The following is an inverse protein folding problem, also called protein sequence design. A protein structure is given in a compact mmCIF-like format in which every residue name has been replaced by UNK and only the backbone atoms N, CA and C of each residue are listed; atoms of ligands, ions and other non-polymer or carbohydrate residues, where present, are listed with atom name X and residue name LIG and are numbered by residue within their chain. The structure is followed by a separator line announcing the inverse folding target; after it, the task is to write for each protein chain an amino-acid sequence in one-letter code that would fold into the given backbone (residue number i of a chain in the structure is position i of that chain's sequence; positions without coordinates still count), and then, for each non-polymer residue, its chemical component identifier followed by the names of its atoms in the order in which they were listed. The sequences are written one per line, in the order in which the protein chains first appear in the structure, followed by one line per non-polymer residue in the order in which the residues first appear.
data_IF_323587348910
#
_entry.id   IF_323587348910
#
_cell.length_a   1.000
_cell.length_b   1.000
_cell.length_c   1.000
_cell.angle_alpha   90.00
_cell.angle_beta   90.00
_cell.angle_gamma   90.00
#
_symmetry.space_group_name_H-M   'P 1'
#
loop_
_entity.id
_entity.type
_entity.pdbx_description
1 polymer ?
#
# COMPACT_ATOMS: atom_id res chain seq x y z
N UNK A 1 -10.23 -4.24 -14.09
CA UNK A 1 -8.59 -4.13 -13.92
C UNK A 1 -7.60 -4.87 -15.12
N UNK A 2 -8.26 -6.01 -15.56
CA UNK A 2 -7.81 -6.77 -16.78
C UNK A 2 -7.69 -5.25 -18.49
N UNK A 3 -8.79 -4.92 -18.17
CA UNK A 3 -8.79 -3.80 -19.33
C UNK A 3 -7.64 -3.02 -19.12
N UNK A 4 -7.41 -2.23 -18.24
CA UNK A 4 -6.54 -1.71 -17.69
C UNK A 4 -5.21 -2.08 -18.10
N UNK A 5 -4.77 -3.10 -17.80
CA UNK A 5 -3.18 -3.55 -17.88
C UNK A 5 -3.08 -4.03 -19.17
N UNK A 6 -4.13 -4.03 -20.30
CA UNK A 6 -4.26 -3.98 -21.79
C UNK A 6 -3.70 -3.12 -22.05
N UNK A 7 -4.83 -1.79 -22.00
CA UNK A 7 -4.27 -0.56 -22.27
C UNK A 7 -3.26 0.21 -21.86
N UNK A 8 -2.58 -0.24 -20.60
CA UNK A 8 -1.47 0.19 -20.55
C UNK A 8 -0.09 -0.67 -20.60
N UNK A 9 -0.43 -1.74 -21.40
CA UNK A 9 0.97 -2.81 -21.94
C UNK A 9 1.73 -3.60 -20.50
N UNK A 10 0.66 -3.85 -19.77
CA UNK A 10 1.28 -4.29 -17.98
C UNK A 10 0.68 -5.91 -17.72
N UNK A 11 1.79 -6.20 -16.89
CA UNK A 11 1.45 -7.35 -16.17
C UNK A 11 0.03 -7.16 -15.46
N UNK A 12 -0.47 -7.86 -14.25
CA UNK A 12 -1.89 -7.88 -14.38
C UNK A 12 -1.57 -8.97 -12.74
N UNK A 13 -1.39 -8.64 -11.93
CA UNK A 13 -2.30 -9.45 -10.27
C UNK A 13 -2.89 -8.82 -9.80
N UNK A 14 -4.15 -9.52 -9.33
CA UNK A 14 -5.62 -8.94 -9.05
C UNK A 14 -6.06 -10.25 -8.04
N UNK A 15 -7.09 -9.41 -6.67
CA UNK A 15 -8.02 -9.99 -5.89
C UNK A 15 -8.98 -10.17 -6.94
N UNK A 16 -9.66 -11.23 -7.20
CA UNK A 16 -11.57 -11.57 -7.30
C UNK A 16 -12.02 -11.02 -6.18
N UNK A 17 -12.37 -9.74 -6.36
CA UNK A 17 -13.15 -9.09 -5.20
C UNK A 17 -14.39 -9.56 -5.01
N UNK A 18 -14.97 -9.65 -3.76
CA UNK A 18 -16.43 -9.65 -3.32
C UNK A 18 -17.36 -9.23 -4.62
N UNK A 19 -18.57 -9.87 -5.06
CA UNK A 19 -19.30 -9.28 -5.95
C UNK A 19 -20.65 -8.72 -4.96
N UNK A 20 -20.82 -7.21 -4.80
CA UNK A 20 -22.16 -7.00 -3.87
C UNK A 20 -23.43 -7.09 -4.90
N UNK A 21 -24.28 -7.17 -4.19
CA UNK A 21 -25.34 -7.27 -5.26
C UNK A 21 -26.19 -6.38 -6.06
N UNK A 22 -25.07 -4.95 -6.33
CA UNK A 22 -25.25 -4.33 -7.80
C UNK A 22 -24.36 -4.23 -8.43
N UNK A 23 -23.56 -5.34 -8.62
CA UNK A 23 -22.67 -5.70 -9.45
C UNK A 23 -21.51 -4.94 -9.66
N UNK A 24 -21.17 -4.04 -8.29
CA UNK A 24 -19.83 -3.73 -8.16
C UNK A 24 -18.66 -4.98 -7.30
N UNK A 25 -17.55 -5.20 -8.01
CA UNK A 25 -16.60 -5.41 -7.12
C UNK A 25 -15.65 -4.70 -7.11
N UNK A 26 -14.87 -4.65 -5.56
CA UNK A 26 -13.64 -4.29 -4.91
C UNK A 26 -12.38 -5.24 -4.31
N UNK A 27 -11.73 -4.57 -5.83
CA UNK A 27 -10.29 -5.70 -5.18
C UNK A 27 -8.77 -4.84 -5.67
N UNK A 28 -7.71 -5.62 -5.09
CA UNK A 28 -6.41 -4.73 -4.92
C UNK A 28 -5.88 -5.55 -6.40
N UNK A 29 -4.88 -4.31 -6.73
CA UNK A 29 -4.17 -5.30 -7.83
C UNK A 29 -2.92 -4.55 -7.90
N UNK A 30 -2.15 -5.52 -8.95
CA UNK A 30 -0.41 -4.86 -8.97
C UNK A 30 -0.01 -4.58 -10.46
N UNK A 31 -0.17 -3.99 -11.04
CA UNK A 31 -0.06 -3.86 -12.57
C UNK A 31 1.37 -3.41 -12.56
N UNK A 32 2.31 -4.14 -13.66
CA UNK A 32 3.85 -4.32 -13.68
C UNK A 32 3.61 -4.00 -14.94
N UNK A 33 5.34 -3.08 -15.67
CA UNK A 33 5.72 -3.53 -16.46
C UNK A 33 6.70 -4.10 -17.03
N UNK A 34 7.01 -4.80 -15.77
CA UNK A 34 8.22 -6.11 -15.63
C UNK A 34 7.09 -7.75 -15.52
N UNK A 35 7.42 -8.38 -16.13
CA UNK A 35 6.51 -9.88 -15.64
C UNK A 35 6.82 -10.07 -14.58
N UNK A 36 5.24 -10.63 -13.59
CA UNK A 36 5.11 -11.19 -12.31
C UNK A 36 5.29 -12.70 -12.66
N UNK A 37 6.05 -12.94 -12.08
CA UNK A 37 6.53 -14.29 -11.85
C UNK A 37 5.72 -15.41 -11.34
N UNK A 38 5.53 -14.69 -9.95
CA UNK A 38 4.38 -15.56 -9.17
C UNK A 38 3.38 -14.29 -8.29
N UNK A 39 2.25 -14.78 -7.96
CA UNK A 39 1.79 -13.95 -7.26
C UNK A 39 0.63 -14.73 -5.95
N UNK A 40 -0.27 -14.18 -5.25
CA UNK A 40 -0.72 -14.77 -4.86
C UNK A 40 -1.64 -13.40 -3.41
N UNK A 41 -2.81 -14.27 -3.28
CA UNK A 41 -3.92 -13.58 -2.56
C UNK A 41 -3.86 -14.18 -0.91
N UNK A 42 -3.72 -12.80 -0.09
CA UNK A 42 -3.84 -13.61 1.68
C UNK A 42 -5.48 -13.06 2.37
N UNK A 43 -6.01 -13.41 2.60
CA UNK A 43 -7.05 -12.77 3.60
C UNK A 43 -6.70 -12.05 4.51
N UNK A 44 -7.05 -10.91 4.80
CA UNK A 44 -6.40 -10.53 6.01
C UNK A 44 -7.35 -10.32 7.15
N UNK A 45 -7.74 -10.39 8.22
CA UNK A 45 -7.95 -10.93 9.12
C UNK A 45 -9.42 -9.66 9.78
N UNK A 46 -10.11 -10.15 10.79
CA UNK A 46 -11.42 -9.55 11.08
C UNK A 46 -11.68 -9.99 12.85
N UNK A 47 -10.97 -9.08 13.58
CA UNK A 47 -11.33 -9.39 14.96
C UNK A 47 -12.38 -9.41 15.69
N UNK A 48 -13.42 -9.05 14.90
CA UNK A 48 -15.08 -9.01 15.31
C UNK A 48 -15.37 -10.67 15.18
N UNK A 49 -14.69 -11.40 14.36
CA UNK A 49 -15.47 -12.49 14.01
C UNK A 49 -16.24 -12.70 12.61
N UNK A 50 -16.79 -11.40 12.19
CA UNK A 50 -17.14 -11.32 10.97
C UNK A 50 -16.01 -11.40 9.34
N UNK A 51 -16.43 -12.42 8.52
CA UNK A 51 -16.56 -12.38 7.38
C UNK A 51 -15.42 -11.13 6.90
N UNK A 52 -13.96 -11.24 7.17
CA UNK A 52 -13.35 -10.04 6.40
C UNK A 52 -13.10 -9.96 4.80
N UNK A 53 -13.15 -9.32 4.12
CA UNK A 53 -13.37 -8.92 2.92
C UNK A 53 -11.90 -8.00 2.64
N UNK A 54 -11.58 -7.61 3.58
CA UNK A 54 -9.98 -7.17 3.17
C UNK A 54 -9.05 -8.14 2.55
N UNK A 55 -7.99 -8.03 1.71
CA UNK A 55 -6.66 -8.89 1.42
C UNK A 55 -5.62 -8.10 1.34
N UNK A 56 -4.88 -8.71 0.50
CA UNK A 56 -3.26 -8.37 0.01
C UNK A 56 -3.46 -9.50 -1.22
N UNK A 57 -2.88 -8.36 -2.23
CA UNK A 57 -2.30 -9.01 -2.91
C UNK A 57 -0.21 -9.39 -2.98
N UNK A 58 -0.05 -10.18 -3.20
CA UNK A 58 1.33 -10.20 -3.15
C UNK A 58 2.13 -10.83 -4.65
N UNK A 59 2.98 -10.12 -5.25
CA UNK A 59 3.47 -10.67 -6.36
C UNK A 59 5.06 -10.19 -6.45
N UNK A 60 5.72 -11.65 -7.10
CA UNK A 60 7.00 -11.34 -7.08
C UNK A 60 7.30 -10.53 -8.60
N UNK A 61 8.13 -9.43 -8.91
CA UNK A 61 8.21 -9.06 -10.14
C UNK A 61 9.37 -9.25 -10.75
N UNK A 62 9.98 -9.60 -12.27
CA UNK A 62 11.25 -9.82 -12.74
C UNK A 62 11.67 -8.42 -12.65
N UNK A 63 12.50 -7.69 -12.43
CA UNK A 63 13.17 -6.24 -12.56
C UNK A 63 14.75 -6.62 -13.29
N UNK A 64 14.85 -5.33 -13.66
CA UNK A 64 16.67 -5.21 -14.48
C UNK A 64 16.93 -5.09 -13.04
N UNK A 65 16.51 -4.68 -11.78
CA UNK A 65 17.29 -5.02 -10.44
C UNK A 65 17.51 -6.09 -9.66
N UNK A 66 16.88 -7.11 -10.57
CA UNK A 66 16.39 -8.39 -9.57
C UNK A 66 14.99 -8.64 -9.67
N UNK A 67 14.93 -9.91 -8.61
CA UNK A 67 13.30 -10.42 -8.29
C UNK A 67 12.94 -9.46 -7.13
N UNK A 68 12.01 -8.31 -7.65
CA UNK A 68 10.75 -7.57 -6.15
C UNK A 68 10.03 -8.13 -6.11
N UNK A 69 9.93 -8.18 -4.46
CA UNK A 69 8.69 -8.44 -3.87
C UNK A 69 7.61 -7.58 -3.81
N UNK A 70 6.87 -7.26 -3.91
CA UNK A 70 5.55 -6.10 -3.74
C UNK A 70 4.14 -6.61 -3.49
N UNK A 71 3.51 -5.87 -2.29
CA UNK A 71 2.65 -5.99 -1.78
C UNK A 71 1.44 -4.71 -1.74
N UNK A 72 -0.05 -5.05 -2.28
CA UNK A 72 -0.50 -4.52 -2.45
C UNK A 72 -1.81 -4.41 -1.03
N UNK A 73 -2.42 -3.62 -0.47
CA UNK A 73 -3.83 -3.68 0.31
C UNK A 73 -4.14 -2.49 0.64
N UNK A 74 -5.75 -2.90 0.91
CA UNK A 74 -6.76 -2.06 1.39
C UNK A 74 -7.21 -2.60 2.91
N UNK A 75 -6.82 -1.68 4.00
CA UNK A 75 -7.81 -1.94 5.35
C UNK A 75 -8.66 -1.62 5.90
N UNK A 76 -9.16 -1.98 6.52
CA UNK A 76 -10.68 -1.95 7.33
C UNK A 76 -10.91 -0.31 7.13
N UNK A 77 -11.96 -0.26 6.42
CA UNK A 77 -12.35 1.18 6.36
C UNK A 77 -13.25 2.27 7.46
N UNK A 78 -13.77 1.13 9.06
CA UNK A 78 -14.27 1.91 9.73
C UNK A 78 -13.39 2.64 10.72
N UNK A 79 -13.96 3.86 11.36
CA UNK A 79 -13.42 5.14 11.98
C UNK A 79 -12.77 4.61 13.66
N UNK A 80 -13.90 3.33 13.69
CA UNK A 80 -13.66 2.92 15.22
C UNK A 80 -12.63 1.04 15.34
N UNK A 81 -12.10 0.78 13.98
CA UNK A 81 -11.79 -0.33 13.73
C UNK A 81 -10.27 -0.41 13.90
N UNK A 82 -9.86 -0.16 14.60
CA UNK A 82 -8.39 0.15 14.97
C UNK A 82 -7.53 -1.15 15.00
N UNK A 83 -8.59 -1.92 16.38
CA UNK A 83 -7.89 -2.82 16.09
C UNK A 83 -8.20 -4.04 15.25
N UNK A 84 -8.75 -4.42 14.48
CA UNK A 84 -8.86 -4.81 13.05
C UNK A 84 -8.00 -4.24 12.09
N UNK A 85 -7.57 -3.21 11.97
CA UNK A 85 -6.35 -3.04 11.45
C UNK A 85 -5.00 -3.18 11.95
N UNK A 86 -5.06 -3.15 12.85
CA UNK A 86 -3.56 -3.82 13.97
C UNK A 86 -3.74 -5.28 13.58
N UNK A 87 -4.40 -5.53 13.75
CA UNK A 87 -4.35 -7.27 13.21
C UNK A 87 -4.46 -7.87 11.92
N UNK A 88 -4.63 -6.65 10.56
CA UNK A 88 -4.34 -6.80 9.87
C UNK A 88 -2.75 -6.56 9.17
N UNK A 89 -2.50 -5.31 10.07
CA UNK A 89 -1.05 -4.64 9.82
C UNK A 89 -0.03 -6.21 10.52
N UNK A 90 -0.08 -6.71 11.99
CA UNK A 90 0.47 -7.95 11.99
C UNK A 90 0.49 -9.23 11.06
N UNK A 91 -0.56 -9.58 10.44
CA UNK A 91 -0.82 -9.94 9.17
C UNK A 91 0.16 -9.54 8.19
N UNK A 92 0.11 -8.29 7.54
CA UNK A 92 1.12 -7.79 6.33
C UNK A 92 2.41 -8.20 7.00
N UNK A 93 2.73 -7.71 8.27
CA UNK A 93 4.22 -8.17 8.86
C UNK A 93 4.58 -9.72 8.63
N UNK A 94 4.06 -10.61 9.00
CA UNK A 94 3.96 -11.62 9.09
C UNK A 94 4.31 -12.45 7.42
N UNK A 95 3.59 -11.93 6.63
CA UNK A 95 3.65 -12.23 5.22
C UNK A 95 4.78 -11.27 4.41
N UNK A 96 5.47 -10.25 4.74
CA UNK A 96 6.71 -9.84 4.37
C UNK A 96 7.72 -10.14 4.97
N UNK A 97 7.68 -10.74 6.05
CA UNK A 97 8.67 -11.65 6.93
C UNK A 97 8.98 -12.63 6.36
N UNK A 98 8.63 -13.43 5.83
CA UNK A 98 8.26 -15.09 4.80
C UNK A 98 9.21 -14.87 3.74
N UNK A 99 8.97 -13.49 3.28
CA UNK A 99 9.41 -13.45 1.55
C UNK A 99 10.98 -12.43 1.69
N UNK A 100 11.00 -12.43 2.89
CA UNK A 100 12.61 -11.87 2.94
C UNK A 100 13.90 -12.85 3.51
N UNK A 101 14.42 -13.27 2.53
CA UNK A 101 15.73 -14.29 2.79
C UNK A 101 16.57 -13.80 3.33
N UNK A 102 17.23 -12.88 3.24
CA UNK A 102 18.38 -11.75 3.33
C UNK A 102 18.02 -10.79 3.93
N UNK A 103 17.36 -10.14 4.69
CA UNK A 103 17.36 -8.64 4.61
C UNK A 103 18.71 -7.65 4.48
N UNK A 104 20.05 -8.08 4.65
CA UNK A 104 20.63 -6.82 4.53
C UNK A 104 21.60 -7.23 2.85
N UNK A 105 20.78 -8.21 2.12
CA UNK A 105 21.57 -7.82 0.91
C UNK A 105 20.33 -7.60 -0.40
N UNK A 106 19.15 -8.63 -0.04
CA UNK A 106 18.27 -8.70 -0.71
C UNK A 106 17.29 -7.42 -0.94
N UNK A 107 16.92 -7.19 -2.28
CA UNK A 107 15.57 -5.69 -2.63
C UNK A 107 14.85 -6.11 -1.43
N UNK A 108 14.53 -4.93 -0.88
CA UNK A 108 12.88 -5.08 0.32
C UNK A 108 11.98 -4.88 -0.43
N UNK A 109 11.14 -5.36 0.42
CA UNK A 109 9.84 -5.84 0.16
C UNK A 109 8.67 -4.25 0.05
N UNK A 110 8.52 -3.63 -0.75
CA UNK A 110 7.53 -2.67 -1.40
C UNK A 110 6.34 -3.09 -0.57
N UNK A 111 5.57 -2.71 -0.04
CA UNK A 111 3.80 -3.06 0.42
C UNK A 111 3.50 -0.92 -0.14
N UNK A 112 2.11 -1.42 -0.30
CA UNK A 112 1.42 -0.05 -0.78
C UNK A 112 0.00 -0.17 -0.98
N UNK A 113 -0.69 1.12 -0.54
CA UNK A 113 -1.98 0.41 -0.22
C UNK A 113 -2.68 1.50 0.72
N UNK A 114 -4.24 1.37 0.47
CA UNK A 114 -5.04 2.68 1.35
C UNK A 114 -4.90 1.46 2.87
N UNK A 115 -4.49 2.17 3.79
CA UNK A 115 -4.21 1.62 5.37
C UNK A 115 -5.63 2.42 6.21
N UNK A 116 -6.01 2.79 5.21
CA UNK A 116 -7.64 3.68 6.07
C UNK A 116 -6.67 4.57 7.80
N UNK A 117 -5.63 4.69 8.00
CA UNK A 117 -4.63 4.73 9.06
C UNK A 117 -4.22 6.26 9.29
N UNK A 118 -4.50 7.01 9.82
CA UNK A 118 -3.13 8.48 9.85
C UNK A 118 -1.94 7.96 10.32
N UNK A 119 -0.97 9.23 9.99
CA UNK A 119 0.70 8.79 10.75
C UNK A 119 0.73 8.55 12.30
N UNK A 120 0.04 9.28 13.29
CA UNK A 120 -0.06 8.89 14.38
C UNK A 120 -0.65 7.44 15.25
N UNK A 121 -1.58 6.85 14.33
CA UNK A 121 -2.68 5.60 14.25
C UNK A 121 -1.66 4.67 15.12
N UNK A 122 -2.15 3.98 16.24
CA UNK A 122 -1.43 2.84 16.46
C UNK A 122 -0.46 1.50 15.34
N UNK A 123 -1.59 1.41 14.34
CA UNK A 123 -0.82 0.21 13.66
C UNK A 123 -0.46 1.14 12.54
N UNK A 124 0.17 2.09 12.26
CA UNK A 124 0.97 2.74 11.26
C UNK A 124 2.54 3.32 12.77
N UNK A 125 2.43 3.19 13.41
CA UNK A 125 3.52 3.59 14.72
C UNK A 125 3.99 2.33 14.60
N UNK A 126 3.28 0.98 15.23
CA UNK A 126 3.92 -0.39 14.78
C UNK A 126 4.66 -0.44 13.58
N UNK A 127 3.82 -0.66 12.48
CA UNK A 127 4.43 -0.76 11.39
C UNK A 127 6.12 0.15 11.35
N UNK A 128 6.42 1.28 11.36
CA UNK A 128 7.25 2.48 11.68
C UNK A 128 7.88 2.38 12.39
N UNK A 129 8.20 1.62 13.65
CA UNK A 129 8.86 0.81 14.54
C UNK A 129 8.53 2.02 15.61
N UNK A 130 7.59 3.05 15.50
CA UNK A 130 7.33 4.19 16.75
C UNK A 130 6.14 3.45 18.34
N UNK A 131 6.27 2.46 17.83
CA UNK A 131 5.90 0.83 18.99
C UNK A 131 6.39 -0.39 18.45
N UNK A 132 5.91 -0.93 19.18
CA UNK A 132 6.53 -2.54 19.51
C UNK A 132 5.96 -3.34 18.27
N UNK A 133 7.29 -3.75 17.42
CA UNK A 133 6.59 -4.14 16.12
C UNK A 133 5.94 -5.14 16.35
N UNK A 134 5.05 -5.92 15.08
CA UNK A 134 4.53 -6.96 15.09
C UNK A 134 5.37 -8.05 14.82
N UNK A 135 6.31 -8.39 14.26
CA UNK A 135 7.47 -9.20 13.84
C UNK A 135 8.88 -8.52 14.33
N UNK A 136 9.83 -9.02 15.63
CA UNK A 136 10.76 -8.84 15.95
C UNK A 136 12.11 -8.67 14.78
N UNK A 137 12.78 -7.11 14.76
CA UNK A 137 13.36 -6.83 13.77
C UNK A 137 12.63 -6.57 12.14
N UNK A 138 11.76 -6.21 12.17
CA UNK A 138 11.46 -5.88 10.92
C UNK A 138 10.19 -4.86 11.69
N UNK A 139 10.63 -3.35 10.74
CA UNK A 139 9.77 -2.55 10.91
C UNK A 139 9.75 -1.95 8.75
N UNK A 140 9.25 -1.08 8.63
CA UNK A 140 8.91 -0.16 7.41
C UNK A 140 9.11 1.21 7.71
N UNK A 141 9.81 1.62 6.61
CA UNK A 141 10.15 2.80 6.18
C UNK A 141 8.99 3.65 5.56
N UNK A 142 8.37 4.83 6.02
CA UNK A 142 7.29 5.35 4.82
C UNK A 142 8.05 6.42 3.96
N UNK A 143 7.54 6.14 3.02
CA UNK A 143 8.49 6.74 2.12
C UNK A 143 8.01 8.19 2.00
N UNK A 144 6.78 9.09 2.36
CA UNK A 144 6.46 10.26 2.70
C UNK A 144 6.85 10.64 3.45
N UNK A 145 7.62 10.34 4.70
CA UNK A 145 8.22 10.68 5.81
C UNK A 145 9.71 10.98 5.70
N UNK A 146 10.08 10.52 4.29
CA UNK A 146 11.56 11.03 4.03
C UNK A 146 11.86 11.87 2.80
N UNK A 147 11.36 11.88 1.83
CA UNK A 147 10.74 12.82 0.79
C UNK A 147 9.67 13.74 0.52
N UNK A 148 8.73 13.44 0.86
CA UNK A 148 7.54 14.17 1.00
C UNK A 148 7.58 15.36 1.33
N UNK A 149 6.54 16.45 0.80
CA UNK A 149 6.46 17.80 1.28
C UNK A 149 5.38 17.97 1.71
N UNK A 150 5.17 18.66 3.14
CA UNK A 150 3.82 18.66 3.43
C UNK A 150 3.25 17.56 4.07
N UNK A 151 2.18 17.48 4.70
CA UNK A 151 1.38 16.69 5.31
C UNK A 151 0.89 15.31 4.42
N UNK A 152 0.96 15.53 3.38
CA UNK A 152 0.48 14.02 2.21
C UNK A 152 -0.91 13.61 2.20
N UNK A 153 -1.49 14.69 2.43
CA UNK A 153 -2.96 14.47 2.31
C UNK A 153 -3.57 14.01 0.67
N UNK A 154 -3.81 12.17 1.44
CA UNK A 154 -4.47 11.88 -0.03
C UNK A 154 -5.70 11.27 -0.27
N UNK A 155 -6.84 11.78 1.36
CA UNK A 155 -8.40 12.30 1.64
C UNK A 155 -8.23 13.64 1.74
N UNK A 156 -8.79 14.17 1.02
CA UNK A 156 -8.90 15.62 1.20
C UNK A 156 -10.25 16.23 0.82
N UNK A 157 -11.20 17.30 1.50
CA UNK A 157 -12.16 17.56 1.70
C UNK A 157 -12.77 18.80 0.49
N UNK A 158 -11.43 18.89 0.47
CA UNK A 158 -11.62 19.92 -1.44
C UNK A 158 -11.97 18.95 -2.53
N UNK A 159 -11.67 18.13 -2.56
CA UNK A 159 -12.19 16.73 -2.91
C UNK A 159 -13.73 16.32 -3.60
N UNK A 160 -14.43 16.83 -4.60
CA UNK A 160 -15.78 16.97 -5.07
C UNK A 160 -16.81 15.54 -3.91
N UNK A 161 -15.86 14.80 -4.04
CA UNK A 161 -16.40 13.00 -3.59
C UNK A 161 -16.56 13.00 -1.85
N UNK A 162 -15.86 13.93 -1.61
CA UNK A 162 -15.66 14.23 -0.19
C UNK A 162 -16.01 15.59 0.82
N UNK A 163 -16.44 16.22 -0.18
CA UNK A 163 -16.58 17.97 0.37
C UNK A 163 -17.34 17.78 1.69
N UNK A 164 -18.35 17.27 1.78
CA UNK A 164 -19.20 17.15 2.84
C UNK A 164 -18.98 16.64 4.02
N UNK A 165 -17.83 16.37 4.24
CA UNK A 165 -17.02 15.38 5.17
C UNK A 165 -16.97 16.34 6.28
N UNK A 166 -17.44 15.97 7.60
CA UNK A 166 -16.81 16.27 8.76
C UNK A 166 -15.63 16.35 9.59
N UNK A 167 -14.65 15.31 8.92
CA UNK A 167 -13.41 14.52 9.11
C UNK A 167 -12.47 15.97 8.45
N UNK A 168 -11.24 15.44 8.84
CA UNK A 168 -10.17 17.05 7.92
C UNK A 168 -9.32 16.22 7.13
N UNK A 169 -8.48 16.91 6.76
CA UNK A 169 -7.50 16.13 5.50
C UNK A 169 -6.93 14.92 6.21
N UNK A 170 -6.81 14.17 5.63
CA UNK A 170 -5.90 12.53 6.47
C UNK A 170 -4.90 11.97 5.17
N UNK A 171 -3.77 11.33 5.78
CA UNK A 171 -3.02 10.69 4.77
C UNK A 171 -3.23 9.47 4.74
N UNK A 172 -3.81 8.83 3.99
CA UNK A 172 -4.58 7.21 4.44
C UNK A 172 -3.60 6.21 3.92
N UNK A 173 -3.17 6.53 2.47
CA UNK A 173 -2.64 6.05 1.57
C UNK A 173 -1.06 5.73 1.92
N UNK A 174 -0.66 4.41 1.49
CA UNK A 174 1.04 4.73 1.88
C UNK A 174 2.03 3.97 0.80
N UNK A 175 3.52 4.47 0.89
CA UNK A 175 4.15 3.55 -0.05
C UNK A 175 5.16 3.21 1.49
N UNK A 176 5.28 1.51 1.48
CA UNK A 176 6.50 1.16 2.31
C UNK A 176 7.41 0.77 1.96
N UNK A 177 8.10 0.67 2.52
CA UNK A 177 9.76 -0.08 2.28
C UNK A 177 10.57 -1.25 3.49
N UNK A 178 10.43 -2.33 3.72
CA UNK A 178 11.05 -3.12 4.66
C UNK A 178 12.23 -2.57 5.17
N UNK A 179 12.19 -2.83 6.35
CA UNK A 179 14.32 -2.31 7.14
C UNK A 179 14.23 -3.74 7.97
N UNK A 180 15.21 -4.33 7.95
CA UNK A 180 16.80 -3.53 7.51
C UNK A 180 16.64 -4.23 5.85
N UNK A 181 17.52 -3.00 5.07
CA UNK A 181 17.76 -3.38 3.70
C UNK A 181 19.18 -3.09 3.25
N UNK A 182 19.34 -3.35 2.60
CA UNK A 182 21.06 -2.70 1.77
C UNK A 182 20.39 -0.88 1.03
N UNK A 183 21.91 0.01 1.44
CA UNK A 183 21.80 1.41 1.81
C UNK A 183 22.19 1.68 0.32
N UNK A 184 21.23 2.39 -0.31
CA UNK A 184 20.36 3.22 -0.64
C UNK A 184 18.89 2.79 -0.68
N UNK A 185 19.12 0.95 -1.65
CA UNK A 185 18.03 0.66 -1.82
C UNK A 185 16.97 1.06 -1.29
N UNK A 186 16.00 0.99 -2.24
CA UNK A 186 14.42 1.47 -1.49
C UNK A 186 14.31 2.95 -0.99
N UNK A 187 15.34 3.92 -0.65
CA UNK A 187 15.14 4.86 -0.64
C UNK A 187 14.15 5.67 -1.58
N UNK A 188 13.87 6.58 -1.51
CA UNK A 188 13.11 7.38 -2.25
C UNK A 188 13.78 8.88 -2.74
N UNK A 189 14.16 8.94 -3.77
CA UNK A 189 14.58 10.37 -4.27
C UNK A 189 13.63 11.37 -4.72
N UNK A 190 12.57 11.09 -4.56
CA UNK A 190 10.99 11.59 -4.86
C UNK A 190 9.83 11.21 -4.66
N UNK A 191 8.54 12.13 -4.35
CA UNK A 191 7.81 11.20 -3.41
C UNK A 191 6.78 12.58 -4.12
N UNK A 192 5.47 12.42 -4.58
CA UNK A 192 4.57 13.59 -4.93
C UNK A 192 2.87 13.02 -4.60
N UNK A 193 2.01 13.56 -4.79
CA UNK A 193 0.58 13.26 -4.91
C UNK A 193 0.31 14.08 -6.31
N UNK A 194 -0.31 12.81 -6.86
CA UNK A 194 -0.86 13.02 -8.37
C UNK A 194 -2.87 12.60 -8.31
N UNK A 195 -3.43 13.11 -9.50
CA UNK A 195 -4.44 12.89 -9.76
C UNK A 195 -5.41 13.82 -9.03
N UNK A 196 -4.69 14.88 -8.40
CA UNK A 196 -5.45 16.10 -7.17
C UNK A 196 -6.12 17.20 -7.94
N UNK A 197 -6.05 17.25 -9.61
CA UNK A 197 -6.66 17.86 -10.78
C UNK A 197 -7.80 17.13 -10.89
N UNK A 198 -8.64 17.96 -11.36
CA UNK A 198 -10.13 17.12 -12.22
C UNK A 198 -10.07 17.42 -13.61
N UNK A 199 -10.01 16.11 -14.70
CA UNK A 199 -9.96 16.12 -15.88
C UNK A 199 -11.30 16.10 -16.03
N UNK A 200 -11.13 17.13 -17.56
CA UNK A 200 -12.67 17.36 -18.19
C UNK A 200 -13.82 17.58 -17.21
N UNK A 201 -13.59 17.85 -15.88
CA UNK A 201 -14.97 17.74 -14.76
C UNK A 201 -15.09 16.69 -14.20
N UNK A 202 -13.58 15.76 -14.12
CA UNK A 202 -14.22 14.92 -13.22
C UNK A 202 -13.02 14.62 -12.68
N UNK A 203 -13.11 14.43 -11.11
CA UNK A 203 -12.50 14.15 -10.32
C UNK A 203 -11.64 12.25 -10.14
N UNK A 204 -10.76 12.05 -10.55
CA UNK A 204 -10.16 10.58 -10.74
C UNK A 204 -10.87 9.63 -9.89
N UNK A 205 -10.49 9.91 -8.14
CA UNK A 205 -10.70 8.82 -7.55
C UNK A 205 -11.23 10.12 -6.18
N UNK A 206 -12.04 9.83 -5.58
CA UNK A 206 -11.71 10.16 -3.79
C UNK A 206 -10.43 10.39 -3.23
N UNK A 207 -9.74 9.24 -3.62
CA UNK A 207 -8.26 9.71 -2.81
C UNK A 207 -7.16 10.43 -3.95
N UNK A 208 -6.18 11.01 -3.13
CA UNK A 208 -4.87 11.38 -4.67
C UNK A 208 -3.79 9.59 -4.45
N UNK A 209 -3.50 9.72 -5.70
CA UNK A 209 -2.60 9.09 -5.74
C UNK A 209 -0.72 9.63 -5.34
N UNK A 210 -0.42 8.66 -4.66
CA UNK A 210 0.90 8.61 -3.82
C UNK A 210 1.99 8.02 -5.56
N UNK A 211 2.88 9.11 -5.16
CA UNK A 211 3.68 8.38 -6.91
C UNK A 211 5.55 8.55 -5.99
N UNK A 212 6.13 7.64 -6.05
CA UNK A 212 7.95 8.11 -6.23
C UNK A 212 8.42 7.27 -6.96
N UNK A 213 9.65 7.97 -6.83
CA UNK A 213 11.15 8.04 -7.51
C UNK A 213 11.60 7.02 -6.34
N UNK A 214 12.02 5.80 -6.58
CA UNK A 214 12.55 5.26 -5.89
C UNK A 214 14.29 4.61 -5.83
N UNK A 215 14.91 4.85 -5.45
CA UNK A 215 16.22 4.24 -5.52
C UNK A 215 16.84 2.53 -5.34
N UNK A 216 16.53 1.70 -6.42
CA UNK A 216 17.16 0.34 -6.73
C UNK A 216 18.47 -0.07 -7.43
N UNK A 217 19.91 0.86 -7.00
CA UNK A 217 21.02 0.58 -7.59
C UNK A 217 21.71 0.94 -5.62
N UNK A 218 22.88 0.26 -5.62
CA UNK A 218 23.50 0.92 -5.01
C UNK A 218 24.55 1.66 -5.78
N UNK A 219 24.96 2.81 -5.12
CA UNK A 219 26.02 4.06 -5.60
C UNK A 219 27.36 3.17 -5.38
#
# INVERSE_FOLDING_TARGET
MQWLADELNMHVARTEGPWYDNGVSLGNAILSRWPIVSWEVHRLPDVTGAPSYRRAVVAQLETPFGRWWTVCTHLDHKFDASATRIAQCEALSGIVDQLRNDPEVDVPVLMAGDFNSVPDSDEIRMLTGRSAPAVPGLVFTDLWEIAGEGEGFTWRRDNPYIGDSTWPNRRLDYLFVSWPRPRPIGNPSRIWLAGVDTVGGIQPSDHAAVVADIRMIAE
#
